data_IF_318675214036
#
_entry.id   IF_318675214036
#
_cell.length_a   1.000
_cell.length_b   1.000
_cell.length_c   1.000
_cell.angle_alpha   90.00
_cell.angle_beta   90.00
_cell.angle_gamma   90.00
#
_symmetry.space_group_name_H-M   'P 1'
#
loop_
_entity.id
_entity.type
_entity.pdbx_description
1 polymer ?
#
# COMPACT_ATOMS: atom_id res chain seq x y z
N UNK A 1 18.33 -50.73 9.69
CA UNK A 1 17.61 -49.31 9.92
C UNK A 1 17.47 -48.36 9.27
N UNK A 2 15.40 -48.14 9.11
CA UNK A 2 15.04 -47.53 7.90
C UNK A 2 15.45 -46.25 8.75
N UNK A 3 15.93 -44.57 7.89
CA UNK A 3 15.92 -43.70 8.83
C UNK A 3 14.30 -42.53 8.84
N UNK A 4 13.39 -43.49 8.87
CA UNK A 4 12.17 -42.83 9.24
C UNK A 4 11.36 -43.17 10.38
N UNK A 5 12.03 -44.32 11.01
CA UNK A 5 11.50 -44.41 12.24
C UNK A 5 11.07 -43.44 13.52
N UNK A 6 11.96 -42.60 13.98
CA UNK A 6 11.47 -41.49 14.63
C UNK A 6 10.44 -40.23 14.40
N UNK A 7 10.77 -40.64 12.73
CA UNK A 7 9.58 -38.84 12.18
C UNK A 7 8.09 -39.54 12.57
N UNK A 8 7.92 -41.13 12.36
CA UNK A 8 6.44 -41.42 12.81
C UNK A 8 5.66 -41.32 14.08
N UNK A 9 6.87 -41.19 15.01
CA UNK A 9 6.30 -40.92 16.91
C UNK A 9 5.87 -39.69 17.20
N UNK A 10 6.45 -39.09 16.63
CA UNK A 10 5.59 -36.93 16.75
C UNK A 10 4.19 -37.26 16.40
N UNK A 11 3.51 -36.93 17.84
CA UNK A 11 2.36 -36.77 17.49
C UNK A 11 1.64 -35.33 16.29
N UNK A 12 1.23 -36.44 15.09
CA UNK A 12 0.68 -35.41 14.36
C UNK A 12 -0.45 -34.30 15.02
N UNK A 13 -0.36 -32.90 15.25
CA UNK A 13 -1.22 -32.11 15.14
C UNK A 13 -2.35 -32.64 14.87
N UNK A 14 -3.83 -32.81 15.63
CA UNK A 14 -4.90 -32.91 15.45
C UNK A 14 -5.45 -32.28 14.78
N UNK A 15 -6.88 -31.96 13.94
CA UNK A 15 -7.32 -31.08 13.78
C UNK A 15 -8.02 -29.93 14.40
N UNK A 16 -8.33 -30.65 15.88
CA UNK A 16 -8.48 -29.68 16.86
C UNK A 16 -7.15 -28.68 17.11
N UNK A 17 -6.34 -28.86 17.92
CA UNK A 17 -5.20 -28.42 18.04
C UNK A 17 -4.37 -27.47 16.98
N UNK A 18 -4.81 -28.02 15.02
CA UNK A 18 -4.89 -27.02 14.55
C UNK A 18 -5.48 -25.77 14.59
N UNK A 19 -7.17 -26.14 15.35
CA UNK A 19 -8.29 -25.21 14.97
C UNK A 19 -8.10 -24.23 16.01
N UNK A 20 -7.78 -24.33 17.30
CA UNK A 20 -7.71 -24.05 18.66
C UNK A 20 -6.10 -23.10 18.20
N UNK A 21 -4.87 -23.42 17.55
CA UNK A 21 -3.91 -22.35 17.39
C UNK A 21 -4.42 -21.75 15.97
N UNK A 22 -5.15 -21.86 15.14
CA UNK A 22 -5.67 -20.75 14.58
C UNK A 22 -6.56 -19.97 14.96
N UNK A 23 -7.29 -20.85 15.65
CA UNK A 23 -8.41 -19.19 16.82
C UNK A 23 -7.39 -18.71 17.56
N UNK A 24 -6.50 -19.03 18.60
CA UNK A 24 -5.56 -18.28 19.10
C UNK A 24 -4.61 -17.31 18.43
N UNK A 25 -4.38 -17.45 17.45
CA UNK A 25 -3.73 -16.82 16.14
C UNK A 25 -4.63 -15.71 15.87
N UNK A 26 -5.39 -15.20 15.77
CA UNK A 26 -7.07 -14.39 15.37
C UNK A 26 -7.57 -13.28 16.57
N UNK A 27 -6.56 -13.48 17.26
CA UNK A 27 -7.00 -12.13 18.46
C UNK A 27 -7.29 -11.05 17.59
N UNK A 28 -8.31 -10.41 18.14
CA UNK A 28 -8.99 -8.93 17.74
C UNK A 28 -7.93 -8.44 17.72
N UNK A 29 -7.58 -7.41 15.82
CA UNK A 29 -7.02 -6.52 16.41
C UNK A 29 -7.75 -5.07 16.63
N UNK A 30 -7.09 -4.56 17.49
CA UNK A 30 -7.90 -3.20 17.64
C UNK A 30 -8.21 -2.07 17.24
N UNK A 31 -6.93 -2.28 16.53
CA UNK A 31 -6.92 -0.60 14.98
C UNK A 31 -8.48 -0.99 14.21
N UNK A 32 -8.74 -2.52 14.35
CA UNK A 32 -10.05 -2.81 13.27
C UNK A 32 -11.31 -2.78 13.70
N UNK A 33 -11.08 -3.03 14.78
CA UNK A 33 -12.20 -2.49 15.96
C UNK A 33 -12.93 -1.29 15.79
N UNK A 34 -11.52 -0.37 16.00
CA UNK A 34 -12.10 1.11 15.74
C UNK A 34 -11.97 1.92 15.00
N UNK A 35 -11.25 1.26 13.91
CA UNK A 35 -12.06 1.36 12.48
C UNK A 35 -13.39 1.08 11.76
N UNK A 36 -13.98 -0.02 12.56
CA UNK A 36 -15.43 -0.17 12.49
C UNK A 36 -16.21 0.80 12.67
N UNK A 37 -15.77 0.67 13.99
CA UNK A 37 -17.04 2.06 14.86
C UNK A 37 -16.52 3.45 13.96
N UNK A 38 -14.97 4.13 13.60
CA UNK A 38 -15.40 4.80 13.07
C UNK A 38 -16.09 5.18 11.34
N UNK A 39 -16.20 3.94 10.96
CA UNK A 39 -16.53 4.05 9.65
C UNK A 39 -18.44 4.13 9.73
N UNK A 40 -18.97 3.90 11.18
CA UNK A 40 -20.34 4.24 11.43
C UNK A 40 -20.38 5.70 11.10
N UNK A 41 -19.25 6.32 11.38
CA UNK A 41 -19.66 8.06 11.69
C UNK A 41 -19.39 8.63 10.29
N UNK A 42 -20.37 8.67 9.43
CA UNK A 42 -20.26 9.28 8.22
C UNK A 42 -19.89 10.84 8.33
N UNK A 43 -18.79 11.71 8.42
CA UNK A 43 -18.62 12.63 7.81
C UNK A 43 -17.68 12.69 6.72
N UNK A 44 -17.31 12.52 5.53
CA UNK A 44 -16.75 12.18 4.60
C UNK A 44 -17.06 13.58 3.61
N UNK A 45 -17.09 14.16 2.64
CA UNK A 45 -18.40 14.84 1.52
C UNK A 45 -17.74 14.10 0.49
N UNK A 46 -18.80 13.73 -0.11
CA UNK A 46 -18.85 12.68 -1.18
C UNK A 46 -18.28 13.04 -2.27
N UNK A 47 -17.23 13.16 -3.44
CA UNK A 47 -16.60 13.60 -4.44
C UNK A 47 -17.84 14.33 -5.63
N UNK A 48 -18.94 13.53 -5.63
CA UNK A 48 -20.23 13.98 -6.76
C UNK A 48 -20.74 15.56 -5.42
N UNK A 49 -20.64 15.43 -4.26
CA UNK A 49 -21.56 16.61 -3.84
C UNK A 49 -20.66 17.39 -3.71
N UNK A 50 -19.37 17.85 -4.66
CA UNK A 50 -18.75 19.07 -5.17
C UNK A 50 -19.40 20.23 -5.25
N UNK A 51 -19.04 21.03 -4.21
CA UNK A 51 -19.71 22.61 -4.94
C UNK A 51 -19.01 23.27 -6.25
N UNK A 52 -19.71 23.91 -7.23
CA UNK A 52 -19.22 24.63 -8.50
C UNK A 52 -18.04 25.09 -8.19
N UNK A 53 -18.31 26.01 -6.79
CA UNK A 53 -17.29 27.09 -6.70
C UNK A 53 -16.18 26.11 -5.94
N UNK A 54 -15.86 25.22 -5.51
CA UNK A 54 -15.20 24.05 -5.30
C UNK A 54 -14.51 23.69 -6.23
N UNK A 55 -15.10 23.41 -7.33
CA UNK A 55 -14.35 22.37 -8.53
C UNK A 55 -13.76 23.77 -9.76
N UNK A 56 -14.21 24.90 -9.07
CA UNK A 56 -13.16 25.94 -9.92
C UNK A 56 -11.69 26.01 -9.32
N UNK A 57 -11.89 26.46 -8.02
CA UNK A 57 -10.83 26.77 -7.15
C UNK A 57 -9.80 25.27 -7.57
N UNK A 58 -10.23 24.04 -7.01
CA UNK A 58 -9.84 22.61 -7.46
C UNK A 58 -9.17 22.73 -8.60
N UNK A 59 -9.62 23.17 -9.87
CA UNK A 59 -9.06 22.86 -11.01
C UNK A 59 -8.00 23.84 -11.42
N UNK A 60 -7.85 25.05 -10.62
CA UNK A 60 -6.61 25.98 -10.67
C UNK A 60 -5.72 25.62 -9.96
N UNK A 61 -6.10 24.81 -9.00
CA UNK A 61 -5.09 24.53 -8.01
C UNK A 61 -4.20 23.18 -8.83
N UNK A 62 -5.41 22.10 -9.00
CA UNK A 62 -4.76 21.64 -9.80
C UNK A 62 -3.87 21.59 -11.26
N UNK A 63 -4.18 22.38 -11.79
CA UNK A 63 -3.31 22.55 -12.97
C UNK A 63 -2.18 23.75 -12.15
N UNK A 64 -2.14 24.46 -11.23
CA UNK A 64 -0.67 24.67 -10.45
C UNK A 64 0.07 23.61 -10.15
N UNK A 65 -0.28 22.29 -9.67
CA UNK A 65 0.14 21.33 -9.54
C UNK A 65 0.86 20.37 -10.06
N UNK A 66 -0.29 20.27 -11.84
CA UNK A 66 0.52 19.76 -13.04
C UNK A 66 1.21 20.39 -13.68
N UNK A 67 0.43 21.71 -13.95
CA UNK A 67 1.82 22.21 -15.52
C UNK A 67 3.22 22.58 -15.04
N UNK A 68 4.26 22.59 -16.35
CA UNK A 68 5.70 22.73 -16.26
C UNK A 68 5.68 24.22 -15.72
N UNK A 69 5.09 25.01 -16.90
CA UNK A 69 4.75 26.31 -16.30
C UNK A 69 3.90 26.85 -15.68
N UNK A 70 3.86 27.48 -14.74
CA UNK A 70 2.97 28.70 -13.56
C UNK A 70 3.49 30.11 -13.20
N UNK A 71 2.28 30.90 -13.30
CA UNK A 71 2.28 32.12 -13.34
C UNK A 71 2.72 32.46 -11.57
N UNK A 72 2.77 31.55 -10.49
CA UNK A 72 2.42 30.81 -9.55
C UNK A 72 4.02 30.64 -9.34
N UNK A 73 4.46 30.99 -8.08
CA UNK A 73 5.72 30.56 -7.74
C UNK A 73 5.54 29.11 -6.83
N UNK A 74 6.30 28.29 -7.24
CA UNK A 74 6.24 26.82 -6.70
C UNK A 74 7.74 25.59 -6.21
N UNK A 75 7.48 24.86 -5.45
CA UNK A 75 8.46 24.07 -4.88
C UNK A 75 8.42 23.12 -6.41
N UNK A 76 9.89 22.63 -6.55
CA UNK A 76 9.87 22.38 -7.57
C UNK A 76 9.77 20.74 -7.60
N UNK A 77 8.82 20.29 -7.15
CA UNK A 77 8.02 18.88 -6.65
C UNK A 77 6.72 19.41 -7.78
N UNK A 78 6.90 18.75 -9.15
CA UNK A 78 5.56 18.62 -10.04
C UNK A 78 4.41 17.67 -9.26
N UNK A 79 3.54 17.05 -9.91
CA UNK A 79 2.60 16.02 -9.51
C UNK A 79 2.36 15.23 -10.69
N UNK A 80 2.72 13.62 -10.69
CA UNK A 80 3.11 13.07 -12.04
C UNK A 80 1.86 12.59 -12.59
N UNK A 81 1.68 13.57 -13.90
CA UNK A 81 0.34 12.79 -14.70
C UNK A 81 0.94 11.20 -15.62
N UNK A 82 -0.10 10.29 -15.13
CA UNK A 82 0.42 8.95 -15.64
C UNK A 82 -1.14 8.65 -16.93
N UNK A 83 -0.60 8.37 -18.21
CA UNK A 83 -1.14 7.36 -18.97
C UNK A 83 -2.14 6.69 -17.89
N UNK A 84 -3.53 6.20 -18.61
CA UNK A 84 -4.79 5.58 -17.32
C UNK A 84 -4.50 4.06 -17.13
N UNK A 85 -4.00 3.17 -18.24
CA UNK A 85 -3.17 1.90 -18.20
C UNK A 85 -2.02 2.05 -17.17
N UNK A 86 -1.19 2.89 -16.93
CA UNK A 86 -0.43 2.92 -16.03
C UNK A 86 -0.62 3.15 -14.59
N UNK A 87 -1.59 3.91 -14.26
CA UNK A 87 -2.60 3.78 -13.20
C UNK A 87 -3.37 2.18 -12.64
N UNK A 88 -3.02 2.53 -11.04
CA UNK A 88 -3.54 1.46 -10.30
C UNK A 88 -4.80 1.64 -9.78
N UNK A 89 -5.22 2.62 -9.87
CA UNK A 89 -6.59 3.29 -9.01
C UNK A 89 -7.58 3.57 -10.14
N UNK A 90 -8.81 3.58 -9.13
CA UNK A 90 -10.26 4.28 -9.92
C UNK A 90 -9.91 5.30 -9.57
N UNK A 91 -9.64 6.76 -10.17
CA UNK A 91 -9.39 7.84 -9.98
C UNK A 91 -10.82 9.01 -10.58
N UNK A 92 -11.56 9.79 -9.89
CA UNK A 92 -12.15 10.65 -9.93
C UNK A 92 -11.89 11.76 -11.22
N UNK A 93 -13.03 11.74 -11.66
CA UNK A 93 -12.88 12.36 -13.56
C UNK A 93 -11.97 13.92 -13.12
N UNK A 94 -12.17 14.47 -12.02
CA UNK A 94 -12.15 15.42 -11.65
C UNK A 94 -10.08 15.24 -11.12
N UNK A 95 -9.70 14.24 -11.24
CA UNK A 95 -8.15 13.85 -11.02
C UNK A 95 -7.01 13.54 -12.43
N UNK A 96 -8.15 14.28 -13.52
CA UNK A 96 -7.62 13.92 -14.87
C UNK A 96 -7.39 15.16 -15.33
N UNK A 97 -6.33 15.44 -16.31
CA UNK A 97 -5.95 16.53 -17.39
C UNK A 97 -5.26 16.01 -18.67
N UNK A 98 -5.71 16.12 -19.93
CA UNK A 98 -5.26 15.66 -20.97
C UNK A 98 -5.09 14.31 -21.22
N UNK A 99 -6.51 13.65 -20.95
CA UNK A 99 -6.50 12.03 -21.19
C UNK A 99 -5.42 11.43 -19.94
N UNK A 100 -4.78 12.31 -19.24
CA UNK A 100 -3.96 11.86 -18.13
C UNK A 100 -4.37 12.02 -16.79
N UNK A 101 -4.14 10.58 -15.81
CA UNK A 101 -4.59 10.66 -14.66
C UNK A 101 -3.22 11.14 -13.84
N UNK A 102 -3.67 11.66 -12.12
CA UNK A 102 -2.98 12.19 -11.40
C UNK A 102 -3.41 11.18 -10.11
N UNK A 103 -2.79 10.33 -9.57
CA UNK A 103 -2.59 9.78 -8.42
C UNK A 103 -2.66 10.45 -7.19
N UNK A 104 -1.95 11.17 -6.82
CA UNK A 104 -1.29 12.56 -6.00
C UNK A 104 -2.49 13.35 -5.80
N UNK A 105 -3.15 13.54 -7.05
CA UNK A 105 -4.29 14.60 -6.79
C UNK A 105 -5.74 13.70 -6.25
N UNK A 106 -6.16 12.32 -6.38
CA UNK A 106 -6.64 12.30 -5.40
C UNK A 106 -6.67 11.54 -4.39
N UNK A 107 -5.60 11.30 -3.76
CA UNK A 107 -5.74 11.57 -2.37
C UNK A 107 -5.07 12.74 -1.83
N UNK A 108 -5.06 13.39 -2.38
CA UNK A 108 -5.21 15.50 -1.78
C UNK A 108 -6.62 15.40 -2.09
N UNK A 109 -7.32 15.31 -2.73
CA UNK A 109 -8.93 15.64 -2.91
C UNK A 109 -9.64 14.31 -1.75
N UNK A 110 -9.21 13.85 -1.66
CA UNK A 110 -9.60 13.21 -0.05
C UNK A 110 -9.54 13.41 0.63
N UNK A 111 -8.29 14.26 0.90
CA UNK A 111 -7.99 14.67 2.31
C UNK A 111 -8.91 16.36 2.28
N UNK A 112 -9.11 16.92 1.17
CA UNK A 112 -9.87 17.93 1.22
C UNK A 112 -11.41 17.51 1.70
N UNK A 113 -11.85 16.34 1.23
CA UNK A 113 -13.22 16.01 1.55
C UNK A 113 -13.47 15.71 2.75
N UNK A 114 -12.29 15.09 3.63
CA UNK A 114 -12.95 14.52 4.88
C UNK A 114 -12.49 15.99 5.63
N UNK A 115 -11.45 16.86 5.38
CA UNK A 115 -11.76 18.32 5.56
C UNK A 115 -13.05 18.83 5.64
N UNK A 116 -13.51 19.10 4.65
CA UNK A 116 -14.97 19.75 4.55
C UNK A 116 -15.88 18.54 5.26
N UNK A 117 -15.80 17.89 5.53
CA UNK A 117 -16.66 16.96 6.21
C UNK A 117 -16.61 16.71 7.84
N UNK A 118 -15.50 17.64 8.12
CA UNK A 118 -15.22 17.86 9.32
C UNK A 118 -15.89 19.26 9.61
N UNK A 119 -15.44 20.21 8.53
CA UNK A 119 -15.99 21.49 8.41
C UNK A 119 -17.45 21.80 8.55
N UNK A 120 -18.22 20.99 7.85
CA UNK A 120 -19.58 21.32 7.74
C UNK A 120 -20.26 20.24 9.12
N UNK A 121 -19.62 19.35 9.76
CA UNK A 121 -20.15 18.58 10.87
C UNK A 121 -20.30 19.62 12.16
N UNK A 122 -21.33 19.20 12.64
CA UNK A 122 -22.54 19.98 13.56
C UNK A 122 -20.99 20.02 14.84
N UNK A 123 -20.96 21.13 15.84
CA UNK A 123 -19.95 21.59 16.44
C UNK A 123 -20.45 20.67 17.86
N UNK A 124 -21.45 20.19 18.27
CA UNK A 124 -21.88 19.17 19.05
C UNK A 124 -21.85 18.16 18.99
N UNK A 125 -21.12 17.33 17.56
CA UNK A 125 -20.81 16.24 17.03
C UNK A 125 -19.21 15.96 17.01
N UNK A 126 -18.22 17.34 17.62
CA UNK A 126 -17.05 17.61 17.40
C UNK A 126 -16.75 17.82 16.21
N UNK A 127 -17.40 18.60 15.43
CA UNK A 127 -17.08 19.16 14.34
C UNK A 127 -16.75 20.49 14.33
N UNK A 128 -16.74 21.35 12.98
CA UNK A 128 -16.72 22.69 12.78
C UNK A 128 -17.41 23.88 12.96
N UNK A 129 -18.55 22.79 12.66
CA UNK A 129 -20.39 23.79 12.26
C UNK A 129 -20.82 24.36 11.30
N UNK A 130 -20.00 24.23 10.18
CA UNK A 130 -20.39 25.26 9.11
C UNK A 130 -21.23 24.91 7.94
N UNK A 131 -22.08 25.70 7.11
CA UNK A 131 -22.83 25.22 5.98
C UNK A 131 -21.71 24.45 4.91
N UNK A 132 -22.99 23.24 4.60
CA UNK A 132 -22.09 22.25 3.50
C UNK A 132 -21.20 23.05 2.34
N UNK A 133 -21.83 24.32 2.18
CA UNK A 133 -21.41 25.34 0.87
C UNK A 133 -20.00 25.89 1.27
N UNK A 134 -19.72 26.52 2.42
CA UNK A 134 -19.65 27.30 2.77
C UNK A 134 -17.90 27.12 3.49
N UNK A 135 -18.10 25.61 3.95
CA UNK A 135 -17.32 24.04 3.74
C UNK A 135 -16.40 24.08 3.11
N UNK A 136 -16.70 23.84 1.65
CA UNK A 136 -16.16 23.97 0.35
C UNK A 136 -15.69 25.27 0.05
N UNK A 137 -14.59 25.35 0.37
CA UNK A 137 -13.15 26.14 -0.27
C UNK A 137 -11.80 25.93 0.34
N UNK A 138 -10.63 25.89 -0.26
CA UNK A 138 -9.45 25.64 0.06
C UNK A 138 -8.89 26.81 1.60
N UNK A 139 -9.72 28.58 1.03
CA UNK A 139 -9.82 28.83 1.63
C UNK A 139 -9.11 28.65 3.56
N UNK A 140 -10.40 27.49 3.78
CA UNK A 140 -10.25 27.07 5.15
C UNK A 140 -8.90 26.52 5.55
N UNK A 141 -7.88 26.16 4.62
CA UNK A 141 -6.19 25.48 4.92
C UNK A 141 -5.65 26.38 5.34
N UNK A 142 -6.30 28.43 5.03
CA UNK A 142 -5.46 29.47 5.69
C UNK A 142 -5.85 29.28 7.04
N UNK A 143 -6.89 28.86 7.55
CA UNK A 143 -7.64 29.19 9.03
C UNK A 143 -7.09 28.44 9.59
N UNK A 144 -5.63 28.98 11.03
CA UNK A 144 -5.67 28.24 12.13
C UNK A 144 -6.67 27.23 12.83
N UNK A 145 -7.57 27.99 13.48
CA UNK A 145 -8.49 27.42 14.43
C UNK A 145 -9.66 25.86 13.54
N UNK A 146 -9.53 26.21 12.07
CA UNK A 146 -9.98 25.03 11.22
C UNK A 146 -8.97 23.58 11.15
N UNK A 147 -7.73 24.00 10.95
CA UNK A 147 -6.56 23.34 10.59
C UNK A 147 -6.04 22.72 11.89
N UNK A 148 -5.96 23.86 13.04
CA UNK A 148 -5.97 23.35 14.19
C UNK A 148 -7.07 22.21 14.78
N UNK A 149 -8.13 22.32 14.72
CA UNK A 149 -9.16 21.39 15.29
C UNK A 149 -9.72 20.21 14.38
N UNK A 150 -9.07 20.14 13.38
CA UNK A 150 -9.31 19.25 12.22
C UNK A 150 -8.09 18.35 12.42
N UNK A 151 -7.12 18.58 12.87
CA UNK A 151 -5.99 17.66 13.88
C UNK A 151 -6.05 16.85 15.11
N UNK A 152 -6.68 17.69 16.15
CA UNK A 152 -7.70 17.18 17.25
C UNK A 152 -8.56 16.11 16.91
N UNK A 153 -9.84 16.62 16.05
CA UNK A 153 -10.26 15.88 15.89
C UNK A 153 -9.77 14.32 15.37
N UNK A 154 -9.11 14.45 13.91
CA UNK A 154 -8.68 12.95 13.52
C UNK A 154 -7.69 12.48 14.77
N UNK A 155 -6.91 13.01 15.94
CA UNK A 155 -6.72 12.56 17.33
C UNK A 155 -7.36 11.90 18.10
N UNK A 156 -8.41 12.46 18.48
CA UNK A 156 -10.04 11.74 18.73
C UNK A 156 -10.24 10.68 18.18
N UNK A 157 -10.17 10.46 17.06
CA UNK A 157 -10.65 9.15 16.43
C UNK A 157 -9.57 8.07 16.03
N UNK A 158 -8.52 8.50 16.46
CA UNK A 158 -7.47 7.58 16.44
C UNK A 158 -7.28 7.23 18.39
N UNK A 159 -7.97 7.55 19.07
CA UNK A 159 -7.55 7.26 20.60
C UNK A 159 -6.77 7.88 20.89
N UNK A 160 -6.44 9.24 20.39
CA UNK A 160 -5.51 9.84 21.24
C UNK A 160 -3.97 10.23 20.12
N UNK A 161 -4.23 8.54 19.60
CA UNK A 161 -2.07 8.83 18.84
C UNK A 161 -2.07 9.87 17.70
N UNK A 162 -1.11 10.18 17.31
CA UNK A 162 -0.53 11.30 16.35
C UNK A 162 0.20 10.32 15.46
N UNK A 163 -0.39 10.23 14.43
CA UNK A 163 0.03 9.04 13.19
C UNK A 163 0.22 9.61 12.00
N UNK A 164 0.96 8.86 10.67
CA UNK A 164 1.28 9.14 9.81
C UNK A 164 -0.13 9.91 8.88
N UNK A 165 -1.24 9.85 9.33
CA UNK A 165 -2.53 10.62 8.99
C UNK A 165 -2.14 12.36 9.16
N UNK A 166 -2.10 12.28 10.27
CA UNK A 166 -1.65 13.74 11.05
C UNK A 166 -0.34 14.53 9.88
N UNK A 167 0.53 13.57 9.83
CA UNK A 167 1.46 13.87 9.58
C UNK A 167 1.58 13.96 8.06
N UNK A 168 0.13 13.52 7.48
CA UNK A 168 0.32 13.16 5.72
C UNK A 168 -0.85 14.81 5.76
N UNK A 169 -1.59 15.02 6.28
CA UNK A 169 -2.57 16.13 6.07
C UNK A 169 -1.93 17.41 6.77
N UNK A 170 -0.93 17.90 7.87
CA UNK A 170 0.09 18.68 7.96
C UNK A 170 0.99 18.83 6.88
N UNK A 171 1.21 17.87 6.24
CA UNK A 171 2.42 18.00 5.45
C UNK A 171 1.74 18.51 3.84
N UNK A 172 0.44 18.22 3.92
CA UNK A 172 -0.67 18.97 2.88
C UNK A 172 -0.76 20.83 3.20
N UNK A 173 -0.91 20.63 4.33
CA UNK A 173 -1.29 22.39 4.68
C UNK A 173 0.03 23.09 5.04
N UNK A 174 1.13 22.53 5.53
CA UNK A 174 2.23 23.25 4.97
C UNK A 174 2.78 23.73 3.53
N UNK A 175 2.15 22.92 2.98
CA UNK A 175 3.27 22.90 1.12
C UNK A 175 1.75 23.74 0.70
N UNK A 176 0.74 24.25 1.09
CA UNK A 176 -0.23 25.20 0.46
C UNK A 176 -0.10 26.58 0.93
N UNK A 177 0.53 26.36 2.24
CA UNK A 177 0.54 27.77 3.48
C UNK A 177 2.33 28.20 3.45
N UNK A 178 3.10 27.58 2.96
CA UNK A 178 4.54 27.81 2.61
C UNK A 178 4.72 29.28 2.03
N UNK A 179 5.75 30.23 3.09
CA UNK A 179 5.90 31.48 2.27
C UNK A 179 6.96 31.58 0.75
N UNK A 180 6.20 32.25 -0.25
CA UNK A 180 6.91 32.48 -1.46
C UNK A 180 7.07 31.36 -2.46
N UNK A 181 6.14 30.08 -2.14
CA UNK A 181 6.07 29.11 -2.63
C UNK A 181 4.68 28.25 -2.94
N UNK A 182 3.73 28.51 -1.32
CA UNK A 182 2.84 27.53 -1.28
C UNK A 182 1.50 28.13 -2.23
N UNK A 183 0.55 27.73 -2.23
CA UNK A 183 -0.65 28.36 -2.99
C UNK A 183 -1.34 29.35 -2.30
N UNK A 184 -1.65 29.07 -0.96
CA UNK A 184 -2.60 29.76 -0.89
C UNK A 184 -1.89 31.65 -0.61
N UNK A 185 -0.96 31.34 -0.45
CA UNK A 185 -0.18 33.14 0.38
C UNK A 185 0.14 34.00 -1.14
N UNK A 186 0.06 33.19 -2.30
CA UNK A 186 -0.06 33.95 -3.50
C UNK A 186 -1.74 33.61 -4.22
N UNK A 187 -2.78 33.57 -3.57
CA UNK A 187 -3.40 33.69 -3.65
C UNK A 187 -4.56 34.02 -2.73
N UNK A 188 -4.52 35.32 -2.62
CA UNK A 188 -5.27 36.47 -1.29
C UNK A 188 -6.74 36.22 -1.33
N UNK A 189 -7.50 36.33 -2.37
CA UNK A 189 -8.68 36.69 -2.82
C UNK A 189 -9.48 35.47 -2.88
N UNK A 190 -8.68 34.43 -2.48
CA UNK A 190 -9.95 33.40 -1.57
C UNK A 190 -10.22 33.52 -0.49
N UNK A 191 -9.48 34.71 0.64
CA UNK A 191 -10.11 35.08 1.21
C UNK A 191 -11.25 35.31 1.66
N UNK A 192 -11.87 36.19 0.54
CA UNK A 192 -13.47 36.38 0.29
C UNK A 192 -14.40 35.12 -0.14
N UNK A 193 -13.80 34.22 0.23
CA UNK A 193 -14.58 33.39 0.30
C UNK A 193 -14.97 32.33 1.80
N UNK A 194 -14.53 32.44 2.67
CA UNK A 194 -14.65 32.55 3.98
C UNK A 194 -15.81 33.26 4.09
N UNK A 195 -16.47 32.98 5.87
CA UNK A 195 -17.49 33.65 6.34
C UNK A 195 -17.19 34.88 6.60
N UNK A 196 -18.21 36.11 6.73
CA UNK A 196 -17.76 37.46 7.74
C UNK A 196 -17.62 37.79 8.66
N UNK A 197 -17.11 36.53 9.44
CA UNK A 197 -16.50 36.58 10.81
C UNK A 197 -14.87 35.80 10.49
N UNK A 198 -14.56 36.02 9.62
CA UNK A 198 -13.10 35.44 9.02
C UNK A 198 -12.90 36.81 8.17
N UNK A 199 -13.44 38.05 7.61
CA UNK A 199 -13.36 39.17 6.98
C UNK A 199 -12.09 39.53 7.34
N UNK A 200 -11.83 40.24 8.36
CA UNK A 200 -10.57 40.83 8.68
C UNK A 200 -9.57 40.37 9.27
N UNK A 201 -9.00 39.35 9.05
CA UNK A 201 -8.16 38.37 8.96
C UNK A 201 -7.49 38.73 8.18
N UNK A 202 -5.73 38.75 8.93
CA UNK A 202 -4.45 39.22 7.97
C UNK A 202 -3.99 37.52 7.60
N UNK A 203 -4.58 37.66 5.95
CA UNK A 203 -3.91 36.15 5.33
C UNK A 203 -3.20 35.48 5.13
N UNK A 204 -1.76 36.67 5.37
CA UNK A 204 -0.30 36.10 5.21
C UNK A 204 -0.05 35.97 6.57
N UNK A 205 -0.17 36.77 7.77
CA UNK A 205 0.12 36.30 8.83
C UNK A 205 -0.64 34.93 9.49
N UNK A 206 -1.83 34.65 8.83
CA UNK A 206 -2.36 33.32 9.23
C UNK A 206 -1.97 32.32 8.44
N UNK A 207 -1.70 32.03 6.85
CA UNK A 207 -0.88 30.88 6.10
C UNK A 207 0.65 30.98 6.97
N UNK A 208 1.37 31.96 7.39
CA UNK A 208 2.29 31.43 8.41
C UNK A 208 1.91 30.58 9.39
N UNK A 209 0.96 31.08 10.28
CA UNK A 209 0.38 30.05 11.34
C UNK A 209 0.18 29.27 11.48
N UNK A 210 -0.43 29.00 10.15
CA UNK A 210 -1.28 27.54 9.64
C UNK A 210 0.13 26.62 8.97
N UNK A 211 1.10 27.36 8.43
CA UNK A 211 2.27 26.30 8.26
C UNK A 211 3.10 26.10 9.46
N UNK A 212 3.06 26.73 10.08
CA UNK A 212 3.80 26.57 11.56
C UNK A 212 3.39 25.55 12.58
N UNK A 213 1.65 26.00 12.81
CA UNK A 213 0.74 24.58 13.09
C UNK A 213 1.17 23.14 12.46
N UNK A 214 1.40 23.35 11.25
CA UNK A 214 1.20 22.06 10.32
C UNK A 214 2.57 21.35 10.66
N UNK A 215 3.95 22.47 10.88
CA UNK A 215 4.84 21.77 10.95
C UNK A 215 4.90 21.28 12.55
N UNK A 216 4.85 21.64 13.27
CA UNK A 216 4.62 21.09 14.62
C UNK A 216 3.79 19.33 14.85
N UNK A 217 2.56 19.76 14.29
CA UNK A 217 1.99 18.19 14.33
C UNK A 217 2.59 17.45 13.30
N UNK A 218 3.10 17.39 12.48
CA UNK A 218 3.73 16.99 11.58
C UNK A 218 5.34 16.35 12.06
N UNK A 219 5.31 17.05 13.15
CA UNK A 219 7.11 16.61 13.91
C UNK A 219 6.48 15.63 15.29
N UNK A 220 5.55 16.10 15.63
CA UNK A 220 5.16 15.35 16.73
C UNK A 220 4.16 14.35 16.27
N UNK A 221 3.51 13.88 14.70
CA UNK A 221 3.19 12.47 14.42
C UNK A 221 4.34 11.23 14.63
N UNK A 222 4.81 11.28 15.71
CA UNK A 222 5.24 9.46 15.81
C UNK A 222 4.73 8.40 15.92
N UNK A 223 3.40 8.77 16.29
CA UNK A 223 2.43 7.50 16.25
C UNK A 223 2.25 6.17 15.37
N UNK A 224 2.03 5.11 16.17
CA UNK A 224 1.62 4.13 14.99
C UNK A 224 0.16 3.72 15.30
N UNK A 225 -1.03 4.20 14.71
CA UNK A 225 -2.10 3.87 14.52
C UNK A 225 -2.47 2.17 14.49
N UNK A 226 -1.95 1.50 13.53
CA UNK A 226 -1.71 0.13 12.96
C UNK A 226 -0.49 -0.39 13.10
N UNK A 227 -0.35 -1.05 13.41
CA UNK A 227 0.82 -1.86 13.80
C UNK A 227 0.83 -3.14 11.91
N UNK A 228 1.35 -3.09 11.07
CA UNK A 228 1.26 -3.46 9.91
C UNK A 228 1.37 -5.36 10.01
N UNK A 229 1.91 -5.92 11.35
CA UNK A 229 2.44 -6.92 11.19
C UNK A 229 1.21 -7.60 12.56
N UNK A 230 0.38 -6.95 12.89
CA UNK A 230 -0.65 -7.94 13.51
C UNK A 230 -1.90 -8.38 12.76
N UNK A 231 -1.74 -8.40 11.44
CA UNK A 231 -2.67 -9.09 10.28
C UNK A 231 -1.52 -10.73 10.43
N UNK A 232 -0.49 -10.41 10.26
CA UNK A 232 0.57 -11.76 9.83
C UNK A 232 1.45 -12.41 11.24
N UNK A 233 0.90 -11.78 12.11
CA UNK A 233 1.84 -12.31 13.38
C UNK A 233 2.12 -13.93 14.14
N UNK A 234 0.76 -14.43 13.48
CA UNK A 234 0.19 -15.95 13.78
C UNK A 234 1.09 -16.73 12.78
N UNK A 235 1.80 -15.89 11.80
CA UNK A 235 2.69 -16.65 10.43
C UNK A 235 4.32 -16.13 11.28
N UNK A 236 4.49 -14.69 11.11
CA UNK A 236 5.72 -14.50 12.19
C UNK A 236 6.47 -15.16 13.58
N UNK A 237 5.43 -15.79 13.98
CA UNK A 237 5.60 -16.25 15.28
C UNK A 237 6.12 -18.09 14.87
N UNK A 238 5.77 -18.52 13.95
CA UNK A 238 6.17 -19.85 13.04
C UNK A 238 8.04 -19.87 12.62
N UNK A 239 8.03 -20.99 12.84
CA UNK A 239 10.04 -21.36 12.71
C UNK A 239 10.04 -21.17 11.39
N UNK A 240 8.91 -21.56 10.37
CA UNK A 240 8.46 -21.35 8.79
C UNK A 240 7.74 -20.65 8.23
N UNK A 241 7.81 -19.33 8.35
CA UNK A 241 6.45 -18.31 8.39
C UNK A 241 6.23 -18.68 7.05
N UNK A 242 7.11 -18.89 5.76
CA UNK A 242 7.01 -18.89 4.11
C UNK A 242 5.96 -20.45 4.16
N UNK A 243 5.93 -21.14 5.02
CA UNK A 243 5.00 -22.70 4.38
C UNK A 243 3.75 -22.51 4.66
N UNK A 244 3.35 -21.79 5.14
CA UNK A 244 1.87 -21.67 5.19
C UNK A 244 0.57 -21.18 3.87
N UNK A 245 2.01 -20.27 3.37
CA UNK A 245 1.88 -19.75 1.75
C UNK A 245 2.22 -20.92 0.98
N UNK A 246 3.07 -21.86 1.17
CA UNK A 246 3.32 -23.07 0.30
C UNK A 246 1.73 -23.67 -0.03
N UNK A 247 1.72 -24.04 1.34
CA UNK A 247 0.45 -24.73 2.02
C UNK A 247 -1.09 -24.33 0.71
N UNK A 248 -1.19 -23.24 0.89
CA UNK A 248 -2.35 -22.05 0.14
C UNK A 248 -2.27 -22.44 -1.37
N UNK A 249 -0.98 -22.49 -2.06
CA UNK A 249 -0.59 -22.63 -3.18
C UNK A 249 -1.32 -24.04 -3.49
N UNK A 250 -0.81 -25.14 -2.95
CA UNK A 250 -1.31 -26.71 -3.08
C UNK A 250 -2.42 -27.04 -2.87
N UNK A 251 -3.52 -26.02 -1.52
CA UNK A 251 -4.66 -25.96 -1.37
C UNK A 251 -5.85 -25.13 -2.98
N UNK A 252 -4.94 -24.47 -3.31
CA UNK A 252 -5.42 -24.06 -4.64
C UNK A 252 -5.80 -24.83 -5.74
N UNK A 253 -4.26 -25.27 -6.22
CA UNK A 253 -4.14 -26.72 -6.98
C UNK A 253 -4.97 -27.93 -6.80
N UNK A 254 -4.93 -28.21 -5.75
CA UNK A 254 -6.37 -29.28 -5.28
C UNK A 254 -8.06 -28.68 -5.72
N UNK A 255 -7.72 -27.70 -5.38
CA UNK A 255 -9.40 -27.35 -6.04
C UNK A 255 -9.61 -27.20 -7.36
N UNK A 256 -8.61 -26.55 -7.95
CA UNK A 256 -8.55 -26.38 -9.50
C UNK A 256 -8.82 -28.11 -10.52
N UNK A 257 -7.86 -29.00 -9.35
CA UNK A 257 -8.07 -30.31 -9.89
C UNK A 257 -9.71 -30.71 -9.75
N UNK A 258 -10.11 -30.47 -8.73
CA UNK A 258 -11.33 -30.83 -8.31
C UNK A 258 -12.26 -30.05 -9.10
N UNK A 259 -12.12 -28.89 -10.07
CA UNK A 259 -12.93 -28.07 -10.33
C UNK A 259 -13.52 -28.78 -12.14
N UNK A 260 -14.45 -28.29 -12.40
CA UNK A 260 -15.11 -28.64 -13.96
C UNK A 260 -13.43 -28.57 -14.81
N UNK A 261 -12.92 -29.24 -15.95
CA UNK A 261 -11.89 -28.73 -16.48
C UNK A 261 -12.18 -28.10 -17.90
N UNK A 262 -11.05 -26.92 -18.10
CA UNK A 262 -11.65 -25.97 -18.66
C UNK A 262 -12.06 -24.68 -18.23
N UNK A 263 -12.92 -25.15 -17.24
CA UNK A 263 -13.54 -23.34 -16.81
C UNK A 263 -13.06 -22.81 -16.06
N UNK A 264 -13.60 -21.25 -16.52
CA UNK A 264 -13.22 -20.08 -15.81
C UNK A 264 -12.92 -20.31 -13.89
N UNK A 265 -13.64 -21.23 -13.41
CA UNK A 265 -13.35 -22.04 -11.98
C UNK A 265 -11.94 -22.05 -11.61
N UNK A 266 -11.52 -23.31 -12.35
CA UNK A 266 -10.68 -24.14 -12.27
C UNK A 266 -9.07 -22.88 -12.97
N UNK A 267 -9.28 -22.28 -14.21
CA UNK A 267 -8.15 -21.12 -14.68
C UNK A 267 -8.12 -20.26 -13.80
N UNK A 268 -9.36 -19.68 -12.53
CA UNK A 268 -9.05 -18.71 -11.98
C UNK A 268 -8.28 -19.14 -10.51
N UNK A 269 -7.99 -20.44 -10.35
CA UNK A 269 -7.63 -21.24 -9.17
C UNK A 269 -5.98 -20.95 -9.58
N UNK A 270 -5.94 -21.92 -11.00
CA UNK A 270 -4.48 -21.54 -11.43
C UNK A 270 -4.04 -20.54 -11.60
N UNK A 271 -4.27 -19.19 -11.50
CA UNK A 271 -3.87 -17.88 -11.70
C UNK A 271 -3.78 -17.65 -10.52
N UNK A 272 -4.60 -18.21 -9.41
CA UNK A 272 -3.90 -17.38 -7.87
C UNK A 272 -3.00 -18.12 -7.69
N UNK A 273 -2.93 -19.50 -7.74
CA UNK A 273 -1.92 -20.06 -7.31
C UNK A 273 -0.71 -19.51 -7.87
N UNK A 274 -0.40 -19.47 -9.10
CA UNK A 274 0.73 -18.71 -9.57
C UNK A 274 0.85 -17.76 -9.40
N UNK A 275 -0.55 -16.78 -9.02
CA UNK A 275 0.19 -15.01 -8.53
C UNK A 275 0.52 -15.26 -6.82
N UNK A 276 0.50 -15.78 -5.64
CA UNK A 276 1.02 -16.27 -4.49
C UNK A 276 2.57 -16.55 -5.10
N UNK A 277 2.18 -17.50 -5.69
CA UNK A 277 3.90 -18.23 -6.04
C UNK A 277 4.88 -16.85 -6.58
N UNK A 278 4.71 -16.73 -7.12
CA UNK A 278 5.25 -15.51 -8.15
C UNK A 278 5.49 -14.07 -7.02
N UNK A 279 4.76 -13.94 -6.15
CA UNK A 279 4.89 -12.81 -5.24
C UNK A 279 5.75 -13.37 -3.77
N UNK A 280 5.45 -14.75 -3.54
CA UNK A 280 6.79 -15.15 -2.88
C UNK A 280 8.13 -15.25 -3.30
N UNK A 281 8.49 -15.74 -4.52
CA UNK A 281 9.54 -15.65 -5.62
C UNK A 281 10.34 -14.34 -6.03
N UNK A 282 9.25 -13.36 -6.00
CA UNK A 282 9.84 -11.62 -6.35
C UNK A 282 8.62 -10.74 -5.66
N UNK A 283 8.84 -10.69 -4.80
CA UNK A 283 8.06 -9.84 -3.74
C UNK A 283 8.18 -8.48 -4.18
N UNK A 284 7.63 -8.38 -5.94
CA UNK A 284 7.15 -6.54 -6.02
C UNK A 284 6.36 -6.30 -5.71
N UNK A 285 5.95 -4.61 -5.44
CA UNK A 285 4.43 -4.31 -5.35
C UNK A 285 3.38 -4.91 -6.30
N UNK A 286 1.93 -4.34 -5.68
CA UNK A 286 1.13 -5.25 -5.87
C UNK A 286 0.80 -4.52 -7.52
N UNK A 287 1.50 -3.56 -7.78
CA UNK A 287 1.37 -2.39 -8.95
C UNK A 287 1.89 -3.14 -10.00
N UNK A 288 3.32 -3.78 -9.66
CA UNK A 288 4.00 -4.47 -10.51
C UNK A 288 2.73 -5.84 -11.17
N UNK A 289 2.58 -6.36 -10.81
CA UNK A 289 1.70 -7.84 -11.02
C UNK A 289 0.39 -6.96 -11.76
N UNK A 290 -0.65 -5.94 -11.36
CA UNK A 290 -0.99 -5.52 -11.85
C UNK A 290 -1.11 -5.10 -13.24
N UNK A 291 -0.08 -5.05 -13.56
CA UNK A 291 0.13 -4.28 -14.92
C UNK A 291 1.34 -5.15 -15.53
N UNK A 292 1.59 -6.18 -14.90
CA UNK A 292 2.87 -6.79 -16.11
C UNK A 292 1.83 -7.81 -17.04
N UNK A 293 3.01 -7.56 -18.42
CA UNK A 293 2.39 -8.16 -19.30
C UNK A 293 3.40 -9.42 -19.75
N UNK A 294 2.89 -10.00 -20.84
CA UNK A 294 3.46 -11.06 -21.47
C UNK A 294 2.73 -11.49 -22.89
N UNK A 295 3.90 -11.76 -23.68
CA UNK A 295 3.84 -11.36 -25.14
C UNK A 295 4.56 -13.00 -25.99
N UNK A 296 4.28 -13.44 -26.93
CA UNK A 296 5.14 -14.76 -27.51
C UNK A 296 6.51 -14.37 -27.75
N UNK A 297 6.23 -12.97 -28.69
CA UNK A 297 7.49 -12.52 -28.79
C UNK A 297 8.51 -12.26 -27.71
N UNK A 298 8.45 -12.36 -26.28
CA UNK A 298 9.20 -12.49 -25.53
C UNK A 298 9.47 -10.73 -24.95
N UNK A 299 8.60 -9.57 -25.48
CA UNK A 299 9.00 -8.46 -25.49
C UNK A 299 8.14 -8.00 -24.29
N UNK A 300 7.07 -9.13 -23.50
CA UNK A 300 6.77 -8.17 -22.16
C UNK A 300 7.32 -8.41 -20.96
N UNK A 301 6.72 -8.00 -19.75
CA UNK A 301 7.13 -8.13 -18.42
C UNK A 301 7.85 -9.63 -17.63
N UNK A 302 6.92 -10.25 -17.86
CA UNK A 302 7.12 -11.56 -17.75
C UNK A 302 7.82 -12.33 -19.50
N UNK A 303 8.90 -12.85 -19.21
CA UNK A 303 9.68 -13.55 -20.60
C UNK A 303 10.21 -15.01 -20.12
N UNK A 304 10.69 -15.78 -21.23
CA UNK A 304 11.91 -16.56 -21.07
C UNK A 304 12.75 -16.38 -22.08
N UNK A 305 13.76 -16.85 -21.27
CA UNK A 305 15.17 -16.61 -21.88
C UNK A 305 15.30 -18.36 -23.22
N UNK A 306 16.42 -18.00 -23.73
CA UNK A 306 16.96 -19.51 -24.82
C UNK A 306 17.24 -20.45 -23.51
N UNK A 307 17.59 -20.05 -22.23
CA UNK A 307 18.07 -21.17 -21.44
C UNK A 307 16.65 -22.17 -20.57
N UNK A 308 15.75 -21.49 -21.23
CA UNK A 308 14.97 -22.03 -20.75
C UNK A 308 14.38 -21.12 -19.29
N UNK A 309 15.48 -20.10 -18.44
CA UNK A 309 14.94 -19.49 -17.54
C UNK A 309 14.33 -18.58 -17.85
N UNK A 310 12.90 -18.63 -16.67
CA UNK A 310 11.64 -17.59 -16.78
C UNK A 310 12.16 -16.31 -15.90
N UNK A 311 12.31 -15.32 -16.37
CA UNK A 311 12.67 -13.79 -15.58
C UNK A 311 11.58 -12.64 -15.56
N UNK A 312 11.90 -11.76 -14.99
CA UNK A 312 10.36 -10.45 -14.87
C UNK A 312 11.95 -9.11 -15.36
N UNK A 313 10.97 -8.65 -15.97
CA UNK A 313 11.55 -7.62 -16.23
C UNK A 313 11.14 -5.54 -15.91
N UNK A 314 11.56 -4.95 -15.85
CA UNK A 314 10.63 -3.58 -15.69
C UNK A 314 11.70 -2.76 -15.56
N UNK A 315 11.01 -1.37 -16.14
CA UNK A 315 11.45 0.03 -16.49
C UNK A 315 11.12 0.41 -15.28
N UNK A 316 12.47 1.96 -14.84
CA UNK A 316 12.46 2.85 -13.60
C UNK A 316 11.03 3.60 -13.76
N UNK A 317 10.54 3.93 -14.91
CA UNK A 317 8.76 4.63 -14.91
C UNK A 317 7.75 3.62 -14.24
N UNK A 318 7.78 2.14 -14.43
CA UNK A 318 7.00 1.19 -13.87
C UNK A 318 6.81 1.08 -12.63
N UNK A 319 7.98 1.86 -11.83
CA UNK A 319 8.04 1.63 -10.25
C UNK A 319 7.75 2.53 -9.60
N UNK A 320 7.17 3.40 -8.45
CA UNK A 320 6.77 4.47 -8.02
C UNK A 320 7.68 5.00 -7.30
N UNK A 321 9.38 4.88 -7.52
CA UNK A 321 9.81 5.64 -6.57
C UNK A 321 11.05 5.81 -7.69
N UNK A 322 11.31 6.70 -8.36
CA UNK A 322 13.09 7.09 -8.77
C UNK A 322 13.98 7.09 -7.49
N UNK A 323 14.69 5.42 -6.90
CA UNK A 323 15.46 5.64 -6.21
C UNK A 323 16.82 5.89 -7.08
N UNK A 324 18.31 5.51 -6.51
CA UNK A 324 19.67 5.46 -7.56
C UNK A 324 19.80 3.78 -8.23
N UNK A 325 19.21 3.12 -7.79
CA UNK A 325 19.10 1.68 -8.29
C UNK A 325 17.58 1.62 -9.67
N UNK A 326 16.80 2.31 -9.61
CA UNK A 326 15.93 2.64 -10.32
C UNK A 326 16.50 3.15 -11.74
N UNK A 327 18.00 3.67 -11.86
CA UNK A 327 18.35 3.89 -13.11
C UNK A 327 18.55 3.15 -13.98
N UNK A 328 18.76 1.41 -13.39
CA UNK A 328 18.53 0.42 -14.06
C UNK A 328 17.40 -0.29 -14.52
N UNK A 329 17.54 -1.19 -15.54
CA UNK A 329 16.40 -1.72 -15.87
C UNK A 329 16.24 -2.79 -14.73
N UNK A 330 15.19 -3.39 -14.44
CA UNK A 330 15.46 -4.52 -13.70
C UNK A 330 15.20 -5.64 -14.39
N UNK A 331 16.20 -6.51 -14.14
CA UNK A 331 15.95 -7.93 -14.67
C UNK A 331 16.24 -8.91 -13.64
N UNK A 332 15.31 -9.76 -13.30
CA UNK A 332 15.60 -11.07 -12.36
C UNK A 332 14.84 -12.30 -12.71
N UNK A 333 15.55 -12.77 -12.28
CA UNK A 333 15.15 -14.64 -12.72
C UNK A 333 14.33 -15.01 -11.32
N UNK A 334 13.03 -15.71 -12.09
CA UNK A 334 12.29 -16.52 -11.49
C UNK A 334 12.51 -17.90 -11.01
N UNK A 335 12.59 -18.69 -9.65
CA UNK A 335 12.81 -20.21 -9.66
C UNK A 335 12.37 -20.91 -10.43
N UNK A 336 13.37 -22.13 -10.96
CA UNK A 336 13.27 -23.17 -12.44
C UNK A 336 12.12 -23.70 -11.95
N UNK A 337 12.07 -23.90 -10.79
CA UNK A 337 10.26 -24.82 -10.16
C UNK A 337 9.15 -23.89 -10.69
N UNK A 338 9.29 -23.13 -10.97
CA UNK A 338 8.03 -21.97 -11.27
C UNK A 338 7.82 -22.32 -12.87
N UNK A 339 8.83 -22.82 -13.99
CA UNK A 339 8.54 -22.61 -15.24
C UNK A 339 7.38 -23.77 -15.53
N UNK A 340 7.08 -24.89 -15.09
CA UNK A 340 6.56 -25.56 -15.52
C UNK A 340 4.86 -24.46 -15.32
N UNK A 341 4.54 -23.91 -14.08
CA UNK A 341 3.30 -23.46 -13.89
C UNK A 341 3.22 -22.32 -14.58
N UNK A 342 4.29 -21.57 -14.79
CA UNK A 342 4.40 -20.48 -15.87
C UNK A 342 4.04 -20.76 -16.96
N UNK A 343 4.28 -21.69 -17.85
CA UNK A 343 3.86 -22.11 -18.73
C UNK A 343 2.11 -22.61 -19.40
N UNK A 344 2.25 -23.72 -18.24
CA UNK A 344 0.84 -24.09 -17.87
C UNK A 344 -0.45 -23.14 -17.87
N UNK A 345 0.02 -22.17 -17.45
CA UNK A 345 -1.26 -21.24 -16.75
C UNK A 345 -1.17 -20.52 -17.86
N UNK A 346 0.08 -19.93 -18.79
CA UNK A 346 -0.22 -19.16 -20.45
C UNK A 346 -0.64 -20.04 -21.17
N UNK A 347 -0.23 -21.22 -21.29
CA UNK A 347 -0.81 -21.62 -22.64
C UNK A 347 -2.37 -22.56 -22.10
N UNK A 348 -2.84 -22.85 -20.79
CA UNK A 348 -4.03 -23.45 -20.86
C UNK A 348 -5.48 -22.97 -20.25
N UNK A 349 -5.10 -22.08 -19.42
CA UNK A 349 -5.80 -21.59 -18.16
C UNK A 349 -5.74 -20.01 -18.56
N UNK A 350 -4.81 -19.04 -19.12
CA UNK A 350 -4.75 -17.88 -19.28
C UNK A 350 -6.03 -17.48 -20.52
N UNK A 351 -5.68 -18.38 -21.46
CA UNK A 351 -6.72 -18.05 -22.61
C UNK A 351 -8.42 -18.20 -22.32
N UNK A 352 -8.36 -18.84 -21.25
CA UNK A 352 -9.52 -19.22 -20.93
C UNK A 352 -10.51 -17.89 -20.12
N UNK A 353 -9.27 -16.86 -19.24
CA UNK A 353 -9.73 -15.85 -18.20
C UNK A 353 -9.87 -14.89 -19.38
N UNK A 354 -8.92 -14.50 -20.77
CA UNK A 354 -8.78 -13.60 -21.31
C UNK A 354 -10.29 -13.52 -22.00
N UNK A 355 -10.89 -15.02 -22.41
CA UNK A 355 -12.08 -15.31 -23.42
C UNK A 355 -12.17 -14.19 -24.26
N UNK A 356 -13.48 -13.09 -23.98
CA UNK A 356 -13.44 -11.91 -25.45
C UNK A 356 -12.86 -10.82 -25.41
N UNK A 357 -11.64 -10.76 -24.56
CA UNK A 357 -10.66 -10.06 -25.01
C UNK A 357 -9.33 -10.21 -25.03
N UNK A 358 -9.23 -11.31 -26.00
CA UNK A 358 -7.82 -11.74 -26.92
C UNK A 358 -6.67 -11.19 -26.83
N UNK A 359 -7.05 -9.47 -27.23
CA UNK A 359 -5.52 -8.63 -27.16
C UNK A 359 -5.20 -8.41 -25.92
N UNK A 360 -5.77 -8.87 -24.66
CA UNK A 360 -5.25 -8.24 -23.58
C UNK A 360 -3.51 -9.09 -23.54
N UNK A 361 -2.47 -7.96 -23.22
CA UNK A 361 -1.23 -8.47 -22.61
C UNK A 361 -1.29 -8.57 -21.52
N UNK A 362 -2.01 -8.45 -20.67
CA UNK A 362 -1.90 -8.72 -19.30
C UNK A 362 -1.66 -10.02 -18.81
N UNK A 363 -0.62 -10.68 -17.84
CA UNK A 363 -0.11 -11.63 -17.32
C UNK A 363 -1.55 -12.18 -16.09
N UNK A 364 -1.92 -11.27 -15.67
CA UNK A 364 -3.11 -11.72 -14.84
C UNK A 364 -4.39 -10.51 -15.03
N UNK A 365 -4.88 -11.07 -15.99
CA UNK A 365 -6.28 -10.56 -16.17
C UNK A 365 -7.55 -10.89 -14.90
N UNK A 366 -8.37 -10.44 -14.81
CA UNK A 366 -9.47 -10.11 -13.44
C UNK A 366 -10.43 -11.12 -14.48
N UNK A 367 -11.54 -11.35 -13.58
CA UNK A 367 -12.43 -12.64 -14.33
C UNK A 367 -13.03 -12.37 -15.61
N UNK A 368 -13.02 -11.22 -15.99
CA UNK A 368 -13.25 -10.55 -17.27
C UNK A 368 -12.29 -10.33 -18.33
N UNK A 369 -11.14 -10.49 -17.93
CA UNK A 369 -10.07 -10.50 -19.35
C UNK A 369 -9.31 -8.71 -19.09
N UNK A 370 -10.20 -8.08 -18.00
CA UNK A 370 -9.57 -6.85 -18.18
C UNK A 370 -8.73 -6.55 -16.77
N UNK A 371 -7.69 -5.59 -16.89
CA UNK A 371 -7.20 -4.93 -15.74
C UNK A 371 -7.53 -5.21 -14.06
N UNK A 372 -6.48 -5.63 -13.94
CA UNK A 372 -6.88 -6.64 -12.32
C UNK A 372 -6.50 -4.90 -11.17
N UNK A 373 -7.63 -3.97 -11.25
CA UNK A 373 -7.57 -3.53 -10.30
C UNK A 373 -7.70 -3.07 -8.47
N UNK A 374 -8.35 -4.67 -8.29
CA UNK A 374 -8.52 -4.89 -7.23
C UNK A 374 -7.92 -5.88 -6.83
N UNK A 375 -6.65 -5.79 -7.49
CA UNK A 375 -5.97 -7.79 -6.81
C UNK A 375 -5.90 -7.74 -5.40
N UNK A 376 -5.42 -6.68 -4.78
CA UNK A 376 -4.98 -6.66 -3.35
C UNK A 376 -6.19 -7.00 -2.53
N UNK A 377 -7.72 -7.14 -3.29
CA UNK A 377 -8.96 -7.69 -2.37
C UNK A 377 -8.41 -8.80 -2.45
N UNK A 378 -8.37 -9.43 -3.70
CA UNK A 378 -7.98 -10.84 -3.90
C UNK A 378 -7.13 -11.63 -3.43
N UNK A 379 -5.63 -11.34 -2.95
CA UNK A 379 -5.18 -11.60 -2.37
C UNK A 379 -5.62 -11.87 -0.81
N UNK A 380 -5.79 -10.89 -0.44
CA UNK A 380 -6.88 -10.72 0.86
C UNK A 380 -7.56 -12.27 1.18
N UNK A 381 -8.72 -12.19 0.03
CA UNK A 381 -9.55 -13.35 0.24
C UNK A 381 -9.05 -14.79 0.16
N UNK A 382 -8.18 -14.57 -0.83
CA UNK A 382 -6.83 -16.18 -0.50
C UNK A 382 -6.37 -16.51 0.50
N UNK A 383 -5.32 -15.37 0.85
CA UNK A 383 -5.09 -15.41 1.94
C UNK A 383 -5.90 -15.87 3.40
N UNK A 384 -7.01 -14.90 3.50
CA UNK A 384 -8.26 -15.45 4.65
C UNK A 384 -9.01 -16.60 4.23
N UNK A 385 -9.04 -17.39 3.22
CA UNK A 385 -9.71 -18.64 2.77
C UNK A 385 -8.72 -19.53 3.30
N UNK A 386 -7.32 -19.41 2.68
CA UNK A 386 -6.40 -20.75 2.70
C UNK A 386 -5.07 -20.52 4.10
N UNK A 387 -4.44 -19.75 4.90
CA UNK A 387 -3.99 -19.63 5.26
C UNK A 387 -4.95 -19.17 6.89
N UNK A 388 -5.18 -20.34 7.27
CA UNK A 388 -5.57 -19.92 9.05
C UNK A 388 -5.14 -19.39 9.88
N UNK A 389 -3.64 -19.60 10.35
CA UNK A 389 -2.55 -19.20 11.07
C UNK A 389 -2.97 -17.69 11.30
N UNK A 390 -3.46 -16.38 10.38
CA UNK A 390 -3.40 -15.21 9.76
C UNK A 390 -4.84 -14.82 9.73
N UNK A 391 -5.00 -13.05 10.24
CA UNK A 391 -5.95 -12.65 9.78
C UNK A 391 -5.48 -12.27 7.81
N UNK A 392 -6.77 -12.15 7.07
CA UNK A 392 -6.54 -11.79 5.73
C UNK A 392 -5.83 -10.78 5.73
N UNK A 393 -3.95 -10.92 4.69
CA UNK A 393 -3.34 -10.10 4.35
C UNK A 393 -2.95 -10.12 2.85
N UNK A 394 -2.67 -8.80 2.83
CA UNK A 394 -2.10 -8.49 1.07
C UNK A 394 -0.51 -8.40 0.40
N UNK A 395 -0.32 -8.48 -0.73
CA UNK A 395 0.92 -8.39 -1.35
C UNK A 395 2.13 -7.54 -0.57
N UNK A 396 1.47 -7.13 0.06
CA UNK A 396 2.93 -6.20 1.14
C UNK A 396 3.13 -6.95 2.00
N UNK A 397 1.82 -7.99 2.85
CA UNK A 397 2.22 -8.37 4.15
C UNK A 397 3.27 -9.56 3.62
N UNK A 398 2.72 -10.16 2.27
CA UNK A 398 3.86 -11.62 1.87
C UNK A 398 5.63 -10.74 2.21
N UNK A 399 5.65 -9.99 1.01
CA UNK A 399 6.96 -8.88 1.20
C UNK A 399 7.91 -9.29 2.31
N UNK A 400 6.91 -8.50 3.61
CA UNK A 400 7.23 -8.03 4.55
C UNK A 400 7.82 -10.21 5.44
N UNK A 401 7.30 -11.01 5.02
CA UNK A 401 6.97 -12.20 5.42
C UNK A 401 8.23 -13.21 4.60
N UNK A 402 8.36 -12.50 3.56
CA UNK A 402 10.19 -13.31 2.33
C UNK A 402 11.11 -12.74 3.23
N UNK A 403 11.38 -11.60 3.56
CA UNK A 403 12.25 -10.71 4.11
C UNK A 403 12.70 -11.04 5.79
N UNK A 404 11.48 -11.31 6.23
CA UNK A 404 11.92 -11.83 7.33
C UNK A 404 12.23 -13.26 7.52
N UNK A 405 11.78 -14.07 6.71
CA UNK A 405 12.20 -15.29 7.28
C UNK A 405 13.46 -15.58 6.32
N UNK A 406 14.25 -14.76 4.97
CA UNK A 406 15.19 -15.02 4.73
C UNK A 406 16.16 -14.13 6.02
N UNK A 407 16.10 -13.06 6.59
CA UNK A 407 16.93 -12.46 7.75
C UNK A 407 17.16 -13.09 8.73
N UNK A 408 15.97 -14.36 9.13
CA UNK A 408 15.95 -15.03 10.10
C UNK A 408 17.30 -16.19 10.04
N UNK A 409 17.17 -16.51 8.83
CA UNK A 409 17.99 -17.90 8.47
C UNK A 409 19.53 -17.20 7.67
N UNK A 410 19.88 -16.04 7.14
CA UNK A 410 20.72 -15.31 6.78
C UNK A 410 20.85 -13.92 7.59
N UNK A 411 21.16 -14.05 9.25
CA UNK A 411 21.03 -12.85 9.50
C UNK A 411 22.28 -11.93 9.10
N UNK A 412 22.18 -10.10 9.15
CA UNK A 412 22.82 -9.63 8.64
C UNK A 412 22.77 -9.57 7.10
N UNK A 413 22.34 -10.38 6.60
CA UNK A 413 22.24 -10.18 4.81
C UNK A 413 21.30 -8.94 4.13
N UNK A 414 21.20 -7.99 4.89
CA UNK A 414 20.47 -6.81 4.17
C UNK A 414 20.49 -6.35 2.87
N UNK A 415 21.72 -6.74 2.32
CA UNK A 415 22.24 -6.04 0.39
C UNK A 415 21.23 -7.58 -0.32
N UNK A 416 20.96 -8.38 0.24
CA UNK A 416 20.44 -9.52 -0.64
C UNK A 416 18.94 -9.14 -0.36
N UNK A 417 19.27 -8.81 0.40
CA UNK A 417 17.05 -8.34 0.66
C UNK A 417 17.10 -7.20 -0.45
N UNK A 418 17.30 -6.17 0.22
CA UNK A 418 17.39 -4.80 -0.68
C UNK A 418 17.31 -5.15 -2.09
N UNK A 419 17.84 -5.73 -2.47
CA UNK A 419 17.93 -6.26 -4.04
C UNK A 419 16.36 -7.51 -4.52
N UNK A 420 15.88 -8.28 -3.73
CA UNK A 420 15.73 -8.98 -3.58
C UNK A 420 13.51 -8.25 -3.28
N UNK A 421 13.61 -7.21 -2.52
CA UNK A 421 12.84 -6.21 -2.56
C UNK A 421 12.55 -5.54 -3.60
N UNK A 422 13.71 -4.96 -4.53
CA UNK A 422 14.06 -3.69 -5.35
C UNK A 422 13.70 -2.57 -4.28
N UNK A 423 14.19 -2.43 -2.83
CA UNK A 423 14.31 -1.29 -2.06
C UNK A 423 15.36 -0.11 -1.65
N UNK A 424 15.34 0.41 -0.97
CA UNK A 424 16.94 1.16 -0.78
C UNK A 424 17.21 0.19 0.69
N UNK A 425 18.50 -0.14 0.87
CA UNK A 425 19.44 -0.39 1.81
C UNK A 425 18.88 0.22 3.11
N UNK A 426 19.07 1.83 2.84
CA UNK A 426 18.37 2.27 4.16
C UNK A 426 17.02 2.04 4.56
N UNK A 427 15.99 1.77 3.85
CA UNK A 427 14.55 1.34 3.57
C UNK A 427 14.52 -0.04 4.85
N UNK A 428 15.51 -0.67 4.34
CA UNK A 428 15.21 -1.91 4.55
C UNK A 428 15.77 -2.37 6.02
N UNK A 429 17.11 -1.67 6.44
CA UNK A 429 17.80 -1.61 7.48
C UNK A 429 16.77 -0.84 8.08
N UNK A 430 16.21 0.28 8.23
CA UNK A 430 15.01 0.88 9.38
C UNK A 430 14.39 0.20 9.79
N UNK A 431 13.32 -0.91 9.02
CA UNK A 431 12.48 -1.62 9.11
C UNK A 431 13.05 -3.34 9.68
N UNK A 432 14.60 -4.10 9.25
CA UNK A 432 14.54 -5.14 9.93
C UNK A 432 16.05 -4.96 10.91
N UNK A 433 16.39 -4.10 11.03
CA UNK A 433 17.51 -4.26 12.09
C UNK A 433 17.47 -4.33 13.52
N UNK A 434 16.16 -4.53 13.47
CA UNK A 434 15.66 -5.10 14.89
C UNK A 434 15.85 -6.53 14.96
N UNK A 435 15.76 -6.99 14.00
CA UNK A 435 16.07 -8.69 13.92
C UNK A 435 17.33 -9.12 14.21
N UNK A 436 18.34 -8.05 14.29
CA UNK A 436 19.97 -8.41 14.62
C UNK A 436 20.28 -8.28 16.43
N UNK A 437 19.01 -7.78 16.82
CA UNK A 437 19.02 -7.96 18.45
C UNK A 437 19.32 -9.34 19.38
N UNK A 438 18.27 -9.55 18.97
CA UNK A 438 18.28 -10.84 19.11
C UNK A 438 19.35 -11.98 18.60
N UNK A 439 20.25 -11.88 17.12
CA UNK A 439 20.77 -12.54 16.99
C UNK A 439 21.91 -12.16 17.90
N UNK A 440 22.33 -10.82 17.72
CA UNK A 440 23.76 -9.95 18.61
C UNK A 440 24.12 -10.79 19.94
N UNK A 441 22.32 -10.98 20.68
CA UNK A 441 22.89 -11.72 22.35
C UNK A 441 23.19 -12.79 22.43
N UNK A 442 22.59 -13.38 21.07
CA UNK A 442 22.88 -14.81 21.61
C UNK A 442 24.36 -15.08 20.65
N UNK A 443 24.96 -14.66 19.60
CA UNK A 443 26.40 -14.25 19.11
C UNK A 443 27.29 -14.32 20.45
N UNK A 444 26.72 -13.32 21.08
CA UNK A 444 27.59 -12.48 22.94
C UNK A 444 27.70 -13.86 23.49
N UNK A 445 26.37 -14.63 23.69
CA UNK A 445 26.18 -15.63 24.84
C UNK A 445 27.32 -16.95 24.35
N UNK A 446 27.58 -16.93 22.87
CA UNK A 446 28.31 -17.90 22.36
C UNK A 446 29.64 -17.60 22.87
N UNK A 447 30.26 -16.36 22.72
CA UNK A 447 31.08 -15.94 22.90
C UNK A 447 31.57 -15.85 24.13
N UNK A 448 30.24 -15.41 24.99
CA UNK A 448 30.67 -15.58 27.18
C UNK A 448 30.94 -17.57 27.29
N UNK A 449 30.57 -17.94 26.40
CA UNK A 449 30.48 -19.62 26.70
C UNK A 449 31.65 -19.96 26.33
N UNK A 450 32.31 -19.62 25.05
CA UNK A 450 33.72 -20.01 24.53
C UNK A 450 34.52 -19.72 25.77
N UNK A 451 34.59 -18.29 25.93
CA UNK A 451 35.83 -17.68 27.07
C UNK A 451 35.79 -18.35 28.32
N UNK A 452 34.40 -18.80 28.65
CA UNK A 452 34.22 -19.49 29.80
C UNK A 452 34.30 -20.70 30.06
N UNK A 453 34.38 -21.48 29.07
CA UNK A 453 35.37 -23.00 28.77
C UNK A 453 36.32 -22.76 28.82
N UNK A 454 37.26 -21.73 28.33
CA UNK A 454 38.94 -21.59 28.37
C UNK A 454 39.08 -21.67 28.81
N UNK A 455 38.57 -21.29 30.13
CA UNK A 455 39.52 -21.42 31.93
C UNK A 455 38.81 -22.62 32.35
#
# INVERSE_FOLDING_TARGET
>A
MERDSLRSLIPQPTKETNRERAQAAKRAIPYREQLRANTCDKYLVHVTSLSKQFLSEWNEFFEHKTSTQTTLRRAKRLWRLLPKDKIGLDLPTICYRFGRGCATASFVLRRFCSFFGYLSRPSSDGGFGLGADEAQTLAWFAVPEAVKGYLEFMQTRSGGATHGGHAGFAALVASLTNEGTGYLPQCPQLAARLSPSFATFDWDASCAKCHEISKQWKQAATDISRNPEDPIRGLLNLSEPLLPIFRAVEKLDEKAAAAVPGSKAEATLKRDALLLSMLVANPLRARNFMSMTWRPDQTGNLYRREDGQWRLRFVPADFKNKSATSNQQYDAPLPRALGERIQEYLDEFRPVLIGSAPATDLVFPNKTGRKWTTLNRQVLRITGAFIPEAHPFGPHAIRHIVATDYLRKHPNDFPTVAQLLNDKLETVLRVYAHLRQDDSFGRYEEHLNAVRSSH
#
